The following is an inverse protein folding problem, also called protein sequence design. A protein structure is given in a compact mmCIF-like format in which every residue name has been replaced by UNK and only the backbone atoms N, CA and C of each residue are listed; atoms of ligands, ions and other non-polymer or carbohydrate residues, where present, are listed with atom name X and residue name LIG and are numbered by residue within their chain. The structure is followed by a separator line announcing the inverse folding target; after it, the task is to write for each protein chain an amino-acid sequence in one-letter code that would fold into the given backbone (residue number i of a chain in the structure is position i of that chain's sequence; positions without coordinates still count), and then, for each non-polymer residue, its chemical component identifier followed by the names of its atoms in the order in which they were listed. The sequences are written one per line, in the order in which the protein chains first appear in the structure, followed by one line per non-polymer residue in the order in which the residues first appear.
data_IF_659750533895
#
_entry.id   IF_659750533895
#
_cell.length_a   1.000
_cell.length_b   1.000
_cell.length_c   1.000
_cell.angle_alpha   90.00
_cell.angle_beta   90.00
_cell.angle_gamma   90.00
#
_symmetry.space_group_name_H-M   'P 1'
#
loop_
_entity.id
_entity.type
_entity.pdbx_description
1 polymer ?
#
# COMPACT_ATOMS: atom_id res chain seq x y z
N UNK A 1 0.47 24.54 4.26
CA UNK A 1 0.02 23.57 2.86
C UNK A 1 0.88 21.74 3.28
N UNK A 2 0.32 20.88 3.15
CA UNK A 2 0.60 19.83 3.16
C UNK A 2 0.97 19.50 1.82
N UNK A 3 2.27 18.53 1.29
CA UNK A 3 2.89 18.38 0.36
C UNK A 3 3.10 16.69 0.90
N UNK A 4 1.57 16.51 1.07
CA UNK A 4 1.11 14.80 1.12
C UNK A 4 0.70 14.14 0.46
N UNK A 5 0.95 13.22 0.33
CA UNK A 5 0.15 12.45 -0.79
C UNK A 5 -0.51 11.26 -0.41
N UNK A 6 -1.87 11.30 -1.09
CA UNK A 6 -2.53 10.03 -0.62
C UNK A 6 -2.67 9.04 -1.26
N UNK A 7 -2.41 7.75 -1.36
CA UNK A 7 -2.69 7.02 -3.04
C UNK A 7 -3.44 5.54 -2.58
N UNK A 8 -4.28 5.01 -2.95
CA UNK A 8 -5.35 3.86 -2.81
C UNK A 8 -5.26 3.01 -3.60
N UNK A 9 -5.04 1.60 -3.40
CA UNK A 9 -5.28 0.54 -4.33
C UNK A 9 -6.47 -0.36 -3.65
N UNK A 10 -7.10 -1.27 -4.84
CA UNK A 10 -7.79 -1.96 -4.17
C UNK A 10 -6.64 -3.64 -4.46
N UNK A 11 -6.77 -4.32 -3.59
CA UNK A 11 -6.15 -5.14 -3.26
C UNK A 11 -7.02 -6.70 -3.06
N UNK A 12 -8.03 -7.47 -3.31
CA UNK A 12 -8.57 -7.90 -3.20
C UNK A 12 -8.30 -9.29 -2.74
N UNK A 13 -6.91 -9.52 -2.76
CA UNK A 13 -6.35 -10.62 -2.10
C UNK A 13 -6.19 -10.62 -0.60
N UNK A 14 -5.79 -9.28 0.44
CA UNK A 14 -5.57 -9.17 1.64
C UNK A 14 -6.83 -9.58 2.69
N UNK A 15 -6.79 -10.90 3.06
CA UNK A 15 -8.03 -11.45 3.96
C UNK A 15 -7.44 -11.65 5.38
N UNK A 16 -6.31 -11.49 5.58
CA UNK A 16 -5.74 -11.97 7.58
C UNK A 16 -4.97 -10.87 7.88
N UNK A 17 -4.13 -10.41 8.94
CA UNK A 17 -3.71 -10.12 8.99
C UNK A 17 -1.91 -10.04 8.99
N UNK A 18 -1.69 -11.71 8.12
CA UNK A 18 -0.60 -11.96 7.45
C UNK A 18 -0.13 -11.26 6.97
N UNK A 19 -1.43 -11.03 6.13
CA UNK A 19 -1.11 -10.33 4.04
C UNK A 19 -1.10 -8.87 4.58
N UNK A 20 -1.98 -8.10 5.59
CA UNK A 20 -1.50 -6.68 5.96
C UNK A 20 0.01 -6.79 6.57
N UNK A 21 0.20 -7.18 7.31
CA UNK A 21 1.79 -7.25 7.48
C UNK A 21 3.00 -7.27 6.39
N UNK A 22 2.47 -8.22 5.36
CA UNK A 22 3.10 -8.39 4.31
C UNK A 22 3.58 -6.98 3.30
N UNK A 23 1.95 -6.64 3.02
CA UNK A 23 1.95 -5.49 1.98
C UNK A 23 2.39 -4.04 2.83
N UNK A 24 2.10 -4.27 4.50
CA UNK A 24 3.11 -2.93 4.87
C UNK A 24 4.23 -2.76 5.26
N UNK A 25 4.76 -3.96 5.49
CA UNK A 25 6.43 -4.27 4.94
C UNK A 25 7.13 -3.52 3.87
N UNK A 26 6.40 -4.63 3.11
CA UNK A 26 6.98 -4.16 1.68
C UNK A 26 6.56 -2.57 1.15
N UNK A 27 5.68 -2.03 1.72
CA UNK A 27 5.19 -0.93 1.19
C UNK A 27 6.08 -0.05 2.04
N UNK A 28 6.49 0.21 3.51
CA UNK A 28 6.76 0.93 4.00
C UNK A 28 8.65 1.09 3.33
N UNK A 29 8.87 0.32 2.71
CA UNK A 29 10.44 0.35 2.33
C UNK A 29 10.03 1.32 1.06
N UNK A 30 9.15 1.58 0.56
CA UNK A 30 9.09 2.79 -0.44
C UNK A 30 9.67 4.01 -0.25
N UNK A 31 10.83 4.78 -1.11
CA UNK A 31 10.70 5.67 -0.62
C UNK A 31 9.50 6.87 -0.55
N UNK A 32 9.45 7.83 1.00
CA UNK A 32 8.66 8.83 0.68
C UNK A 32 7.35 8.36 1.98
N UNK A 33 7.41 7.00 1.72
CA UNK A 33 6.32 6.47 2.17
C UNK A 33 6.59 6.94 4.11
N UNK A 34 5.68 8.09 4.68
CA UNK A 34 5.27 7.92 5.87
C UNK A 34 4.26 6.88 6.92
N UNK A 35 3.28 6.33 5.86
CA UNK A 35 2.49 5.78 6.91
C UNK A 35 1.47 4.79 5.78
N UNK A 36 1.04 3.67 6.15
CA UNK A 36 0.55 2.51 5.27
C UNK A 36 -0.96 1.85 6.06
N UNK A 37 -2.02 2.39 5.47
CA UNK A 37 -3.56 1.52 6.73
C UNK A 37 -3.95 0.08 5.27
N UNK A 38 -3.97 -1.01 5.64
CA UNK A 38 -4.86 -1.89 4.96
C UNK A 38 -6.01 -2.31 5.84
N UNK A 39 -7.05 -1.62 4.83
CA UNK A 39 -8.72 -2.45 5.20
C UNK A 39 -8.78 -3.20 4.78
N UNK A 40 -9.16 -4.56 5.97
CA UNK A 40 -9.49 -5.82 5.27
C UNK A 40 -10.89 -5.69 4.94
N UNK A 41 -11.84 -5.06 5.53
CA UNK A 41 -13.26 -5.00 5.15
C UNK A 41 -13.39 -4.70 3.41
N UNK A 42 -12.99 -3.42 3.12
CA UNK A 42 -12.86 -3.15 1.65
C UNK A 42 -11.70 -3.47 0.81
N UNK A 43 -10.41 -4.46 1.41
CA UNK A 43 -9.79 -4.94 0.72
C UNK A 43 -9.10 -4.05 -0.19
N UNK A 44 -8.80 -2.37 0.82
CA UNK A 44 -8.48 -1.65 0.43
C UNK A 44 -6.81 -0.99 1.14
N UNK A 45 -6.08 -0.65 0.57
CA UNK A 45 -4.82 -0.11 0.72
C UNK A 45 -4.37 1.08 0.73
N UNK A 46 -4.17 2.25 1.79
CA UNK A 46 -4.12 3.07 1.46
C UNK A 46 -2.71 3.64 1.93
N UNK A 47 -2.12 4.36 1.37
CA UNK A 47 -0.59 4.69 1.14
C UNK A 47 -0.40 6.24 1.52
N UNK A 48 0.10 6.84 2.76
CA UNK A 48 0.26 8.29 2.69
C UNK A 48 1.53 8.71 3.14
N UNK A 49 2.22 9.67 2.55
CA UNK A 49 3.27 10.18 2.51
C UNK A 49 4.18 11.48 1.68
N UNK A 50 5.40 11.84 1.41
CA UNK A 50 5.48 12.89 0.39
C UNK A 50 5.88 12.20 -1.12
N UNK A 51 5.75 12.51 -1.80
CA UNK A 51 6.34 12.59 -3.52
C UNK A 51 6.49 10.61 -3.37
N UNK A 52 5.19 9.93 -2.99
CA UNK A 52 5.14 8.81 -3.38
C UNK A 52 5.24 8.34 -5.22
N UNK A 53 6.08 7.32 -5.25
CA UNK A 53 5.99 6.93 -6.78
C UNK A 53 4.96 5.87 -6.91
N UNK A 54 3.80 5.80 -7.34
CA UNK A 54 2.87 5.19 -7.88
C UNK A 54 3.63 3.81 -7.98
N UNK A 55 3.76 3.97 -8.78
CA UNK A 55 4.60 2.76 -9.39
C UNK A 55 5.63 1.83 -9.03
N UNK A 56 5.98 2.51 -8.13
CA UNK A 56 6.98 1.59 -6.97
C UNK A 56 6.13 1.30 -5.62
N UNK A 57 5.09 2.30 -5.32
CA UNK A 57 4.22 1.20 -4.47
C UNK A 57 3.39 0.18 -5.20
N UNK A 58 3.08 0.17 -6.27
CA UNK A 58 2.51 -1.23 -6.68
C UNK A 58 3.43 -2.32 -7.06
N UNK A 59 4.70 -2.10 -7.42
CA UNK A 59 5.92 -3.24 -7.78
C UNK A 59 5.96 -3.55 -6.02
N UNK A 60 6.20 -2.58 -4.78
CA UNK A 60 6.11 -3.37 -3.46
C UNK A 60 4.63 -4.35 -3.27
N UNK A 61 3.44 -3.47 -3.29
CA UNK A 61 2.63 -4.53 -3.36
C UNK A 61 2.51 -6.22 -4.18
N UNK A 62 2.74 -6.24 -5.23
CA UNK A 62 3.13 -7.49 -5.83
C UNK A 62 4.49 -7.98 -5.77
N UNK A 63 5.41 -7.32 -5.15
CA UNK A 63 6.31 -8.17 -5.09
C UNK A 63 5.95 -8.96 -3.49
N UNK A 64 5.19 -8.67 -2.95
CA UNK A 64 4.71 -9.18 -1.56
C UNK A 64 3.19 -9.91 -2.16
N UNK A 65 3.42 -10.07 -2.92
CA UNK A 65 2.71 -11.55 -3.63
C UNK A 65 0.94 -11.37 -3.63
N UNK A 66 0.76 -9.86 -3.72
CA UNK A 66 -0.40 -9.72 -4.28
C UNK A 66 -0.99 -8.80 -5.23
N UNK A 67 -1.70 -8.94 -5.92
CA UNK A 67 -2.26 -8.22 -6.91
C UNK A 67 -3.32 -7.31 -7.04
N UNK A 68 -3.30 -6.51 -7.81
CA UNK A 68 -4.16 -4.81 -7.37
C UNK A 68 -4.42 -4.72 -8.33
N UNK A 69 -6.11 -4.34 -8.31
CA UNK A 69 -7.43 -4.79 -8.88
C UNK A 69 -7.87 -3.41 -9.34
N UNK A 70 -7.30 -2.10 -8.91
CA UNK A 70 -7.23 -1.16 -9.48
C UNK A 70 -6.62 -0.05 -9.58
#
# INVERSE_FOLDING_TARGET
MTNQSELNFSVPGVNCEHCVGAVTDEVEQVAGVESVVVDLESKRVTVKGRSIDDAAVRNAIDDAGYDIAS
#
